data_IF_274510744131
#
_entry.id   IF_274510744131
#
_cell.length_a   1.000
_cell.length_b   1.000
_cell.length_c   1.000
_cell.angle_alpha   90.00
_cell.angle_beta   90.00
_cell.angle_gamma   90.00
#
_symmetry.space_group_name_H-M   'P 1'
#
loop_
_entity.id
_entity.type
_entity.pdbx_description
1 polymer ?
#
# COMPACT_ATOMS: atom_id res chain seq x y z
N UNK A 1 -15.17 11.98 9.46
CA UNK A 1 -14.80 10.90 8.37
C UNK A 1 -12.85 10.94 8.07
N UNK A 2 -12.28 10.20 8.93
CA UNK A 2 -10.92 10.39 8.90
C UNK A 2 -10.15 9.27 7.88
N UNK A 3 -9.68 9.36 7.16
CA UNK A 3 -8.75 7.99 6.29
C UNK A 3 -7.47 8.00 6.39
N UNK A 4 -6.51 7.50 6.98
CA UNK A 4 -5.36 7.55 7.10
C UNK A 4 -4.71 6.39 6.37
N UNK A 5 -3.56 6.45 5.51
CA UNK A 5 -3.23 5.36 5.09
C UNK A 5 -1.38 5.90 5.09
N UNK A 6 -0.45 4.40 5.72
CA UNK A 6 1.03 4.09 5.48
C UNK A 6 1.17 3.52 4.16
N UNK A 7 2.40 4.25 3.41
CA UNK A 7 2.51 3.36 2.49
C UNK A 7 4.71 3.35 3.02
N UNK A 8 5.27 2.47 3.09
CA UNK A 8 6.40 1.78 3.60
C UNK A 8 7.40 1.67 2.63
N UNK A 9 8.59 1.53 2.13
CA UNK A 9 9.36 1.26 1.24
C UNK A 9 10.95 1.05 2.30
N UNK A 10 11.04 0.20 2.06
CA UNK A 10 12.83 0.42 2.45
C UNK A 10 14.14 0.00 1.52
N UNK A 11 15.15 0.54 1.94
CA UNK A 11 16.46 0.58 0.68
C UNK A 11 16.41 -1.12 -0.02
N UNK A 12 16.08 -2.02 0.75
CA UNK A 12 16.08 -3.19 0.40
C UNK A 12 15.21 -3.66 -1.14
N UNK A 13 14.04 -3.00 -1.07
CA UNK A 13 12.85 -2.92 -1.95
C UNK A 13 11.37 -3.74 -1.64
N UNK A 14 11.78 -3.80 -0.02
CA UNK A 14 10.66 -4.39 0.40
C UNK A 14 9.27 -3.20 0.82
N UNK A 15 8.27 -3.62 0.80
CA UNK A 15 7.36 -2.38 0.70
C UNK A 15 5.75 -3.10 1.52
N UNK A 16 5.19 -2.03 2.27
CA UNK A 16 4.14 -2.42 3.04
C UNK A 16 3.40 -1.01 2.99
N UNK A 17 1.70 -1.74 3.11
CA UNK A 17 1.31 -0.58 3.35
C UNK A 17 -0.15 -0.70 4.28
N UNK A 18 -0.74 0.24 4.89
CA UNK A 18 -1.88 0.06 6.00
C UNK A 18 -2.84 1.34 5.80
N UNK A 19 -3.81 1.11 5.90
CA UNK A 19 -4.93 1.95 6.02
C UNK A 19 -6.34 1.50 7.48
N UNK A 20 -6.68 2.66 7.94
CA UNK A 20 -7.36 2.46 8.69
C UNK A 20 -8.97 2.42 7.87
N UNK A 21 -8.84 2.65 7.06
CA UNK A 21 -10.04 2.68 6.13
C UNK A 21 -10.61 1.72 5.35
N UNK A 22 -11.22 0.56 5.04
CA UNK A 22 -11.41 -0.32 3.42
C UNK A 22 -11.01 0.96 2.21
N UNK A 23 -10.38 0.32 1.08
CA UNK A 23 -10.69 1.08 -0.34
C UNK A 23 -8.82 1.61 -0.17
N UNK A 24 -8.20 1.73 0.25
CA UNK A 24 -7.30 1.99 -0.17
C UNK A 24 -6.14 1.05 -0.88
N UNK A 25 -5.15 1.02 -1.74
CA UNK A 25 -4.82 0.65 -2.80
C UNK A 25 -3.46 1.55 -3.08
N UNK A 26 -2.49 0.81 -3.72
CA UNK A 26 -1.11 1.08 -3.87
C UNK A 26 -0.51 0.74 -4.90
N UNK A 27 -0.14 1.30 -5.96
CA UNK A 27 0.75 0.79 -7.12
C UNK A 27 2.24 0.54 -6.32
N UNK A 28 2.52 -0.94 -7.04
CA UNK A 28 4.06 -1.00 -6.85
C UNK A 28 4.72 -1.11 -8.27
N UNK A 29 5.91 -0.03 -8.43
CA UNK A 29 6.66 -0.21 -9.91
C UNK A 29 7.65 -0.76 -9.65
N UNK A 30 7.84 -2.18 -10.18
CA UNK A 30 9.32 -2.66 -9.81
C UNK A 30 10.05 -2.79 -11.48
N UNK A 31 10.94 -2.79 -11.64
CA UNK A 31 12.05 -2.95 -12.72
C UNK A 31 11.70 -4.12 -13.56
N UNK A 32 11.03 -5.34 -12.91
CA UNK A 32 10.53 -6.14 -13.50
C UNK A 32 9.19 -6.21 -13.85
N UNK A 33 8.50 -5.15 -13.48
CA UNK A 33 6.69 -5.50 -12.96
C UNK A 33 6.25 -4.44 -12.88
N UNK A 34 5.82 -3.47 -13.99
CA UNK A 34 5.39 -1.70 -13.87
C UNK A 34 4.15 -1.59 -13.52
N UNK A 35 3.70 -2.57 -12.68
CA UNK A 35 1.53 -1.93 -12.97
C UNK A 35 1.34 -3.09 -11.61
N UNK A 36 1.94 -3.67 -10.70
CA UNK A 36 1.75 -4.21 -9.61
C UNK A 36 0.27 -3.20 -8.83
N UNK A 37 -0.78 -3.43 -8.81
CA UNK A 37 -2.35 -2.67 -8.10
C UNK A 37 -2.15 -3.49 -6.66
N UNK A 38 -1.98 -3.42 -5.53
CA UNK A 38 -1.84 -4.24 -3.66
C UNK A 38 -2.74 -3.26 -3.42
N UNK A 39 -4.08 -4.29 -2.91
CA UNK A 39 -4.86 -3.42 -1.58
C UNK A 39 -4.28 -3.61 -0.41
N UNK A 40 -4.33 -2.42 0.16
CA UNK A 40 -3.29 -1.90 1.45
C UNK A 40 -3.83 -2.93 2.78
N UNK A 41 -3.53 -3.32 3.30
CA UNK A 41 -3.82 -3.95 4.85
C UNK A 41 -5.18 -3.08 5.30
N UNK A 42 -6.10 -3.40 5.55
CA UNK A 42 -7.28 -1.72 6.48
C UNK A 42 -7.61 -2.98 7.97
N UNK A 43 -7.65 -1.85 8.39
CA UNK A 43 -7.60 -2.40 9.92
C UNK A 43 -9.56 -2.11 10.16
N UNK A 44 -10.43 -0.84 10.23
CA UNK A 44 -12.08 -0.66 10.22
C UNK A 44 -12.15 -0.82 8.89
N UNK A 45 -13.60 -1.92 9.27
CA UNK A 45 -14.75 -2.79 8.28
C UNK A 45 -15.76 -1.57 8.46
#
# INVERSE_FOLDING_TARGET
NIQVGFLALNKKGEYGAYAIQTGFSYAVCNAAKDDLLIAGKSYYK
#
